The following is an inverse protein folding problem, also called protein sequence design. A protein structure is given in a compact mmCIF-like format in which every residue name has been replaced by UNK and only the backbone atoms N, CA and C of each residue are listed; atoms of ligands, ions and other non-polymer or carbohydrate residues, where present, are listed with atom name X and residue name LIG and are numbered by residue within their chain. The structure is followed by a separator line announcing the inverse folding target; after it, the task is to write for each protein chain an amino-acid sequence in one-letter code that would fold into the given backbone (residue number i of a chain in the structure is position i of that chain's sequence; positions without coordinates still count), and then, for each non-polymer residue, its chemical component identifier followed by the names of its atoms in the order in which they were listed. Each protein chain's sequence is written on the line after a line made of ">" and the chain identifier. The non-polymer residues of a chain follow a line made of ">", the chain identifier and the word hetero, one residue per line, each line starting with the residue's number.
data_IF_793503787554
#
_entry.id   IF_793503787554
#
_cell.length_a   1.000
_cell.length_b   1.000
_cell.length_c   1.000
_cell.angle_alpha   90.00
_cell.angle_beta   90.00
_cell.angle_gamma   90.00
#
_symmetry.space_group_name_H-M   'P 1'
#
loop_
_entity.id
_entity.type
_entity.pdbx_description
1 polymer ?
#
# COMPACT_ATOMS: atom_id res chain seq x y z
N UNK A 1 -1.04 -0.56 -37.56
CA UNK A 1 -1.80 -1.21 -36.51
C UNK A 1 -1.61 -0.22 -35.31
N UNK A 2 -2.61 0.32 -35.33
CA UNK A 2 -3.02 1.28 -33.65
C UNK A 2 -3.17 0.38 -32.79
N UNK A 3 -2.34 0.05 -32.10
CA UNK A 3 -2.16 -0.39 -30.74
C UNK A 3 -3.44 0.33 -30.09
N UNK A 4 -4.33 0.48 -29.47
CA UNK A 4 -4.93 0.88 -28.40
C UNK A 4 -4.35 0.92 -27.28
N UNK A 5 -3.74 1.99 -27.10
CA UNK A 5 -3.60 2.03 -25.47
C UNK A 5 -4.84 1.71 -24.24
N UNK A 6 -4.65 0.25 -23.62
CA UNK A 6 -5.87 -0.25 -22.68
C UNK A 6 -5.21 1.38 -21.39
N UNK A 7 -6.40 1.68 -21.31
CA UNK A 7 -5.98 2.36 -19.85
C UNK A 7 -5.22 1.78 -19.15
N UNK A 8 -4.48 2.60 -18.58
CA UNK A 8 -3.50 2.30 -17.72
C UNK A 8 -4.28 1.56 -16.16
N UNK A 9 -4.26 0.55 -15.99
CA UNK A 9 -4.83 -0.22 -14.66
C UNK A 9 -4.20 0.49 -13.19
N UNK A 10 -5.39 0.61 -12.65
CA UNK A 10 -5.00 1.55 -11.44
C UNK A 10 -5.90 0.43 -10.13
N UNK A 11 -4.89 0.92 -8.87
CA UNK A 11 -5.04 0.17 -7.98
C UNK A 11 -6.71 0.65 -7.27
N UNK A 12 -7.62 0.38 -7.71
CA UNK A 12 -8.92 1.07 -7.64
C UNK A 12 -10.01 -0.20 -7.02
N UNK A 13 -11.04 0.37 -6.30
CA UNK A 13 -12.18 -0.41 -5.90
C UNK A 13 -11.88 -1.82 -5.45
N UNK A 14 -12.52 -2.98 -5.94
CA UNK A 14 -12.47 -4.37 -6.00
C UNK A 14 -11.21 -4.58 -6.48
N UNK A 15 -9.96 -3.93 -6.78
CA UNK A 15 -8.80 -4.14 -6.77
C UNK A 15 -7.67 -4.33 -5.90
N UNK A 16 -8.52 -2.89 -5.29
CA UNK A 16 -7.49 -2.31 -3.71
C UNK A 16 -8.25 -3.13 -2.64
N UNK A 17 -9.27 -3.52 -2.41
CA UNK A 17 -9.62 -5.11 -1.78
C UNK A 17 -8.96 -6.01 -1.96
N UNK A 18 -8.74 -6.73 -3.47
CA UNK A 18 -8.19 -7.72 -3.20
C UNK A 18 -6.90 -8.20 -2.89
N UNK A 19 -6.03 -6.56 -3.68
CA UNK A 19 -4.66 -6.44 -2.68
C UNK A 19 -4.40 -6.29 -1.26
N UNK A 20 -5.33 -5.64 -0.85
CA UNK A 20 -5.63 -5.57 0.52
C UNK A 20 -5.11 -6.91 1.78
N UNK A 21 -6.09 -7.95 1.01
CA UNK A 21 -6.83 -9.37 1.35
C UNK A 21 -5.41 -10.24 0.45
N UNK A 22 -4.72 -10.11 -0.04
CA UNK A 22 -3.51 -10.86 -0.42
C UNK A 22 -2.56 -10.29 0.38
N UNK A 23 -2.34 -8.82 0.54
CA UNK A 23 -1.24 -8.34 1.58
C UNK A 23 -1.47 -9.28 2.91
N UNK A 24 -2.36 -9.09 3.69
CA UNK A 24 -2.94 -9.44 4.65
C UNK A 24 -2.31 -11.04 5.14
N UNK A 25 -2.70 -11.49 3.31
CA UNK A 25 -2.38 -13.71 3.64
C UNK A 25 -0.71 -13.61 3.71
N UNK A 26 0.07 -12.75 3.17
CA UNK A 26 1.56 -12.76 2.86
C UNK A 26 2.37 -12.16 4.10
N UNK A 27 2.12 -11.15 4.84
CA UNK A 27 2.10 -10.68 6.60
C UNK A 27 1.94 -11.75 7.45
N UNK A 28 0.82 -12.72 7.30
CA UNK A 28 0.84 -13.89 7.91
C UNK A 28 2.10 -14.93 7.90
N UNK A 29 2.27 -15.31 6.48
CA UNK A 29 3.24 -15.94 6.51
C UNK A 29 4.84 -15.47 6.96
N UNK A 30 5.02 -14.30 6.71
CA UNK A 30 6.00 -13.47 7.56
C UNK A 30 6.47 -13.95 9.06
N UNK A 31 4.85 -14.06 10.00
CA UNK A 31 4.76 -14.10 11.58
C UNK A 31 4.49 -12.85 11.66
N UNK A 32 4.31 -11.92 11.39
CA UNK A 32 3.53 -10.55 11.70
C UNK A 32 2.10 -10.32 11.86
N UNK A 33 1.67 -10.05 12.36
CA UNK A 33 0.12 -9.52 12.46
C UNK A 33 -0.35 -7.90 12.35
N UNK A 34 -0.85 -7.74 11.32
CA UNK A 34 -1.27 -6.74 10.95
C UNK A 34 -2.94 -6.57 10.71
N UNK A 35 -3.47 -6.14 10.77
CA UNK A 35 -5.27 -6.23 10.84
C UNK A 35 -5.25 -5.68 9.33
N UNK A 36 -6.26 -6.42 8.77
CA UNK A 36 -7.03 -5.94 7.55
C UNK A 36 -7.29 -4.92 7.36
N UNK A 37 -7.78 -4.24 8.25
CA UNK A 37 -8.37 -3.02 8.54
C UNK A 37 -7.05 -1.77 8.41
N UNK A 38 -6.27 -2.54 9.18
CA UNK A 38 -5.11 -1.39 9.00
C UNK A 38 -4.45 -1.39 7.99
N UNK A 39 -4.22 -2.41 7.46
CA UNK A 39 -3.69 -2.44 5.60
C UNK A 39 -4.11 -1.29 4.48
N UNK A 40 -5.80 -1.98 4.45
CA UNK A 40 -6.61 -0.95 3.88
C UNK A 40 -6.35 0.72 3.82
N UNK A 41 -6.14 0.86 5.65
CA UNK A 41 -5.86 2.42 5.71
C UNK A 41 -4.60 2.71 5.44
N UNK A 42 -3.28 2.16 5.35
CA UNK A 42 -2.28 2.09 4.97
C UNK A 42 -2.19 2.53 3.30
N UNK A 43 -3.20 1.76 2.83
CA UNK A 43 -3.37 1.49 1.37
C UNK A 43 -4.03 2.57 0.95
N UNK A 44 -5.16 3.28 1.77
CA UNK A 44 -5.77 4.69 1.24
C UNK A 44 -5.27 5.71 2.04
N UNK A 45 -4.54 5.69 3.03
CA UNK A 45 -3.87 6.85 3.35
C UNK A 45 -3.01 7.70 1.74
N UNK A 46 -1.69 6.71 2.31
CA UNK A 46 -0.78 6.92 0.41
C UNK A 46 -1.23 7.18 -0.74
N UNK A 47 -2.01 6.93 -1.37
CA UNK A 47 -3.36 7.35 -2.55
C UNK A 47 -3.76 8.26 -2.02
N UNK A 48 -4.79 8.81 -1.32
CA UNK A 48 -4.88 9.95 -0.42
C UNK A 48 -3.98 11.32 -0.26
N UNK A 49 -2.47 11.07 0.22
CA UNK A 49 -1.69 11.90 -0.03
C UNK A 49 -0.29 11.93 -1.23
N UNK A 50 -1.04 11.10 -2.18
CA UNK A 50 -0.89 11.22 -3.61
C UNK A 50 0.82 10.88 -3.45
N UNK A 51 1.21 9.88 -2.56
CA UNK A 51 2.77 9.33 -2.23
C UNK A 51 3.47 8.86 -3.68
N UNK A 52 2.79 7.43 -4.24
CA UNK A 52 2.90 6.86 -4.62
C UNK A 52 4.32 6.91 -6.24
N UNK A 53 4.32 8.06 -6.52
CA UNK A 53 5.34 8.54 -7.24
C UNK A 53 6.81 8.58 -6.47
N UNK A 54 6.91 8.73 -4.68
CA UNK A 54 8.28 8.89 -4.01
C UNK A 54 8.78 7.49 -3.71
N UNK A 55 9.92 7.33 -3.41
CA UNK A 55 10.72 6.28 -3.26
C UNK A 55 9.88 5.55 -1.41
N UNK A 56 9.71 4.15 -1.45
CA UNK A 56 9.39 3.32 -0.71
C UNK A 56 9.39 4.00 0.78
N UNK A 57 10.68 4.33 1.70
CA UNK A 57 11.18 4.84 2.75
C UNK A 57 10.27 6.08 2.36
N UNK A 58 10.10 6.84 1.78
CA UNK A 58 9.37 8.11 1.68
C UNK A 58 7.62 8.09 2.13
N UNK A 59 7.21 6.92 1.04
CA UNK A 59 5.98 7.09 1.31
C UNK A 59 5.43 6.55 3.01
N UNK A 60 5.91 5.44 3.48
CA UNK A 60 6.40 4.95 4.45
C UNK A 60 6.18 5.87 5.87
N UNK A 61 7.54 6.92 5.54
CA UNK A 61 7.34 7.84 6.57
C UNK A 61 6.42 8.83 6.50
N UNK A 62 5.80 9.20 5.02
CA UNK A 62 4.71 10.07 4.86
C UNK A 62 3.12 9.47 5.73
N UNK A 63 2.98 8.30 5.36
CA UNK A 63 1.77 7.38 5.73
C UNK A 63 2.09 7.62 7.60
N UNK A 64 3.17 7.27 8.06
CA UNK A 64 3.39 7.43 9.59
C UNK A 64 3.30 8.58 9.90
N UNK A 65 3.29 9.59 8.86
CA UNK A 65 3.51 10.84 9.78
C UNK A 65 1.97 11.41 9.83
N UNK A 66 1.16 11.13 8.45
CA UNK A 66 -0.48 11.11 8.57
C UNK A 66 -1.19 10.16 9.60
N UNK A 67 -0.41 8.95 10.31
CA UNK A 67 -1.13 8.62 11.73
C UNK A 67 -0.62 9.39 12.98
N UNK A 68 0.42 9.73 13.21
CA UNK A 68 0.60 10.67 14.13
C UNK A 68 0.20 11.43 14.25
N UNK A 69 -0.37 12.76 13.16
CA UNK A 69 -1.32 13.60 13.39
C UNK A 69 -2.79 13.32 13.77
N UNK A 70 -3.21 11.95 13.38
CA UNK A 70 -4.54 11.51 14.12
C UNK A 70 -4.89 10.87 15.51
N UNK A 71 -3.75 9.61 15.72
CA UNK A 71 -3.79 9.09 17.48
C UNK A 71 -2.74 9.74 17.76
N UNK A 72 -1.39 10.45 17.74
CA UNK A 72 -0.67 10.86 18.35
C UNK A 72 0.35 9.73 19.25
N UNK A 73 -0.11 8.45 18.89
CA UNK A 73 0.91 7.15 19.93
C UNK A 73 1.37 6.10 18.62
N UNK A 74 1.68 6.81 17.30
CA UNK A 74 2.23 5.69 16.74
C UNK A 74 3.34 4.63 17.14
N UNK A 75 3.48 3.94 17.66
CA UNK A 75 5.00 3.14 17.88
C UNK A 75 5.34 2.85 16.93
N UNK A 76 6.83 1.98 17.27
CA UNK A 76 7.95 1.75 16.21
C UNK A 76 7.28 0.23 15.84
N UNK A 77 6.68 -0.50 16.22
CA UNK A 77 5.65 -2.02 15.59
C UNK A 77 4.81 -1.42 14.71
N UNK A 78 3.78 -0.10 14.36
CA UNK A 78 3.17 0.39 13.70
C UNK A 78 4.04 0.62 12.16
N UNK A 79 5.44 1.80 12.50
CA UNK A 79 6.50 2.04 11.51
C UNK A 79 6.47 0.64 10.54
N UNK A 80 6.55 -0.67 11.24
CA UNK A 80 7.14 -1.81 10.56
C UNK A 80 6.59 -2.02 9.63
N UNK A 81 5.18 -2.43 10.60
CA UNK A 81 4.06 -2.55 10.13
C UNK A 81 3.45 -1.81 8.69
N UNK A 82 3.46 -0.37 8.89
CA UNK A 82 3.14 -0.10 7.09
C UNK A 82 4.57 -0.20 6.47
N UNK A 83 5.83 -0.73 6.55
CA UNK A 83 6.64 -0.48 5.53
C UNK A 83 6.86 -2.01 5.08
N UNK A 84 6.27 -2.98 5.50
CA UNK A 84 6.02 -4.49 5.11
C UNK A 84 4.93 -4.43 4.06
N UNK A 85 3.62 -3.26 4.42
CA UNK A 85 2.28 -3.67 3.97
C UNK A 85 2.76 -2.77 2.62
N UNK A 86 3.52 -1.77 2.41
CA UNK A 86 4.24 -0.84 1.21
C UNK A 86 4.75 -2.07 0.03
N UNK A 87 5.60 -2.58 0.75
CA UNK A 87 6.67 -3.77 0.42
C UNK A 87 5.73 -4.77 -0.72
N UNK A 88 4.83 -5.36 0.21
CA UNK A 88 3.95 -6.44 -0.36
C UNK A 88 3.08 -5.60 -1.51
N UNK A 89 2.61 -4.50 -1.14
CA UNK A 89 1.70 -3.69 -2.11
C UNK A 89 2.69 -3.46 -3.28
N UNK A 90 4.20 -3.08 -3.64
CA UNK A 90 4.42 -3.35 -5.05
C UNK A 90 5.23 -4.94 -5.65
N UNK A 91 5.15 -5.90 -4.58
CA UNK A 91 4.95 -7.30 -5.37
C UNK A 91 3.44 -7.51 -5.69
N UNK A 92 2.60 -7.23 -5.21
CA UNK A 92 1.39 -7.19 -5.94
C UNK A 92 0.87 -6.53 -7.03
N UNK A 93 1.17 -5.00 -7.24
CA UNK A 93 1.54 -4.34 -8.00
C UNK A 93 2.40 -4.69 -9.69
N UNK A 94 3.34 -5.24 -9.34
CA UNK A 94 4.81 -6.26 -10.19
C UNK A 94 3.85 -7.28 -11.10
N UNK A 95 3.00 -8.39 -9.67
CA UNK A 95 2.30 -9.16 -10.30
C UNK A 95 1.18 -8.66 -11.50
N UNK A 96 0.25 -7.76 -10.90
CA UNK A 96 -0.72 -7.23 -11.54
C UNK A 96 -0.47 -6.12 -12.69
N UNK A 97 0.82 -6.14 -13.21
CA UNK A 97 1.24 -4.91 -14.42
C UNK A 97 0.84 -3.38 -14.10
N UNK A 98 0.75 -3.08 -12.99
CA UNK A 98 0.43 -2.24 -12.35
C UNK A 98 1.69 -1.18 -11.70
N UNK A 99 2.05 -0.16 -12.59
CA UNK A 99 2.89 0.65 -12.15
C UNK A 99 2.63 1.86 -10.71
N UNK A 100 3.47 1.84 -9.64
CA UNK A 100 3.13 2.18 -8.34
C UNK A 100 2.73 3.58 -8.52
N UNK A 101 3.06 4.63 -9.56
CA UNK A 101 3.25 6.06 -9.94
C UNK A 101 1.70 6.14 -10.77
N UNK A 102 0.92 4.91 -11.02
CA UNK A 102 -0.33 5.22 -11.75
C UNK A 102 -1.26 4.31 -11.21
N UNK A 103 -0.73 4.17 -9.25
CA UNK A 103 -1.79 3.32 -8.77
C UNK A 103 -2.82 3.85 -7.75
#
# INVERSE_FOLDING_TARGET
>A
MTGGDAPARKLEGALLEECAEWIWEQIQEEGLFVPGELIELILTTERELGLQARPLPEIAAGVAAAFREQSHLLSPTDERAIEAVLAWEDEFLGLAGIPRESS
#
